data_IF_050631274554
#
_entry.id   IF_050631274554
#
_cell.length_a   1.000
_cell.length_b   1.000
_cell.length_c   1.000
_cell.angle_alpha   90.00
_cell.angle_beta   90.00
_cell.angle_gamma   90.00
#
_symmetry.space_group_name_H-M   'P 1'
#
loop_
_entity.id
_entity.type
_entity.pdbx_description
1 polymer ?
#
# COMPACT_ATOMS: atom_id res chain seq x y z
N UNK A 1 -15.84 -11.44 6.54
CA UNK A 1 -14.36 -11.90 7.04
C UNK A 1 -14.36 -11.96 8.44
N UNK A 2 -14.68 -13.18 9.17
CA UNK A 2 -14.83 -12.95 10.43
C UNK A 2 -13.63 -13.29 11.63
N UNK A 3 -13.13 -12.41 11.05
CA UNK A 3 -11.58 -12.56 11.75
C UNK A 3 -11.06 -11.34 12.94
N UNK A 4 -10.29 -11.35 13.68
CA UNK A 4 -9.75 -10.58 14.79
C UNK A 4 -9.26 -9.70 14.27
N UNK A 5 -9.79 -8.10 14.33
CA UNK A 5 -8.74 -7.08 13.78
C UNK A 5 -7.61 -6.86 14.55
N UNK A 6 -6.32 -6.45 14.04
CA UNK A 6 -5.16 -6.16 15.06
C UNK A 6 -5.18 -4.31 15.41
N UNK A 7 -4.60 -4.03 16.38
CA UNK A 7 -4.80 -2.74 16.35
C UNK A 7 -3.25 -2.51 16.92
N UNK A 8 -2.13 -3.21 16.60
CA UNK A 8 -0.61 -3.23 16.42
C UNK A 8 -0.06 -2.80 14.85
N UNK A 9 0.54 -1.77 14.73
CA UNK A 9 0.89 -0.85 13.44
C UNK A 9 1.82 -2.34 12.95
N UNK A 10 2.09 -1.92 11.73
CA UNK A 10 3.40 -2.93 11.07
C UNK A 10 4.32 -1.56 11.31
N UNK A 11 5.56 -1.99 12.07
CA UNK A 11 6.83 -1.43 11.98
C UNK A 11 7.60 -0.43 11.04
N UNK A 12 7.75 0.87 11.27
CA UNK A 12 8.30 1.86 10.38
C UNK A 12 10.11 1.36 10.19
N UNK A 13 10.41 1.21 9.59
CA UNK A 13 12.26 1.46 9.78
C UNK A 13 12.34 2.41 9.68
N UNK A 14 13.67 2.86 10.66
CA UNK A 14 13.99 3.95 10.42
C UNK A 14 15.19 4.12 9.55
N UNK A 15 14.59 5.48 8.59
CA UNK A 15 15.56 5.71 7.59
C UNK A 15 16.68 6.75 8.11
N UNK A 16 17.91 7.11 7.32
CA UNK A 16 19.16 7.63 7.84
C UNK A 16 19.41 8.70 6.64
N UNK A 17 18.52 8.89 5.47
CA UNK A 17 18.64 9.52 4.40
C UNK A 17 17.41 9.45 3.93
N UNK A 18 17.30 10.58 3.23
CA UNK A 18 16.04 10.92 2.54
C UNK A 18 15.79 9.98 1.45
N UNK A 19 16.70 9.48 0.33
CA UNK A 19 16.41 8.42 -0.43
C UNK A 19 15.92 7.01 0.43
N UNK A 20 16.81 6.32 1.58
CA UNK A 20 16.62 5.32 2.05
C UNK A 20 14.62 5.85 2.91
N UNK A 21 14.41 6.71 2.96
CA UNK A 21 12.67 7.09 3.54
C UNK A 21 12.06 6.86 2.11
N UNK A 22 12.70 7.21 0.71
CA UNK A 22 11.60 7.06 -0.30
C UNK A 22 11.54 5.29 -0.52
N UNK A 23 13.13 4.96 -0.55
CA UNK A 23 12.95 3.49 -0.92
C UNK A 23 12.11 2.59 0.12
N UNK A 24 11.99 2.76 0.93
CA UNK A 24 10.88 2.43 2.07
C UNK A 24 9.49 2.83 1.55
N UNK A 25 9.34 4.37 1.46
CA UNK A 25 7.92 4.00 1.27
C UNK A 25 7.59 3.67 0.02
N UNK A 26 8.40 3.57 -1.27
CA UNK A 26 8.24 2.49 -2.04
C UNK A 26 8.24 1.54 -1.81
N UNK A 27 8.38 0.49 -0.70
CA UNK A 27 8.23 -0.97 -0.55
C UNK A 27 6.83 -1.00 0.04
N UNK A 28 6.55 0.25 0.99
CA UNK A 28 5.48 0.09 1.82
C UNK A 28 4.19 0.75 1.13
N UNK A 29 4.02 1.30 -0.19
CA UNK A 29 3.16 1.29 -1.11
C UNK A 29 2.87 0.31 -2.03
N UNK A 30 3.75 -0.50 -2.53
CA UNK A 30 3.81 -2.15 -3.07
C UNK A 30 2.97 -3.07 -2.00
N UNK A 31 3.47 -3.05 -0.75
CA UNK A 31 2.49 -3.83 0.05
C UNK A 31 1.56 -3.34 0.29
N UNK A 32 1.16 -2.24 0.29
CA UNK A 32 -0.17 -1.45 0.57
C UNK A 32 -1.63 -2.52 -0.74
N UNK A 33 -0.95 -2.11 -1.70
CA UNK A 33 -1.34 -2.32 -2.94
C UNK A 33 -1.93 -4.04 -2.93
N UNK A 34 -0.41 -4.39 -2.80
CA UNK A 34 -0.72 -5.97 -2.81
C UNK A 34 -2.21 -6.49 -1.69
N UNK A 35 -1.62 -6.27 -0.38
CA UNK A 35 -2.88 -6.51 0.77
C UNK A 35 -3.87 -5.48 0.35
N UNK A 36 -4.21 -4.91 -0.41
CA UNK A 36 -5.77 -3.96 -0.34
C UNK A 36 -6.14 -4.87 -1.62
N UNK A 37 -5.30 -5.22 -2.85
CA UNK A 37 -5.95 -6.27 -3.99
C UNK A 37 -6.56 -7.58 -3.36
N UNK A 38 -5.34 -8.37 -2.27
CA UNK A 38 -6.08 -9.31 -1.73
C UNK A 38 -7.17 -9.07 -1.10
N UNK A 39 -7.40 -8.44 -0.02
CA UNK A 39 -8.76 -7.70 0.33
C UNK A 39 -9.70 -7.87 -0.09
N UNK A 40 -9.84 -6.66 -1.33
CA UNK A 40 -11.01 -6.73 -2.30
C UNK A 40 -11.30 -8.03 -2.78
N UNK A 41 -10.77 -9.13 -3.09
CA UNK A 41 -11.27 -10.54 -3.65
C UNK A 41 -11.47 -11.16 -2.42
N UNK A 42 -11.44 -11.28 -1.41
CA UNK A 42 -11.88 -11.93 -0.59
C UNK A 42 -13.68 -11.15 -0.17
N UNK A 43 -13.51 -9.47 0.22
CA UNK A 43 -14.72 -9.41 -0.09
C UNK A 43 -15.86 -9.41 -1.29
N UNK A 44 -15.41 -9.70 -2.62
CA UNK A 44 -16.15 -10.06 -3.45
C UNK A 44 -16.10 -11.57 -3.55
N UNK A 45 -15.60 -12.59 -2.82
CA UNK A 45 -15.73 -13.88 -2.20
C UNK A 45 -16.91 -13.54 -1.04
N UNK A 46 -17.09 -12.48 -0.52
CA UNK A 46 -17.97 -12.79 0.52
C UNK A 46 -19.34 -12.22 0.00
N UNK A 47 -19.39 -11.51 -1.10
CA UNK A 47 -20.47 -10.45 -1.53
C UNK A 47 -20.51 -9.37 -1.61
N UNK A 48 -19.61 -8.80 -0.82
CA UNK A 48 -19.61 -7.47 0.33
C UNK A 48 -18.71 -5.72 -0.84
N UNK A 49 -19.86 -5.89 -1.92
CA UNK A 49 -19.76 -4.92 -2.96
C UNK A 49 -19.14 -3.72 -2.48
N UNK A 50 -19.32 -3.20 -1.30
CA UNK A 50 -19.62 -1.92 -0.93
C UNK A 50 -17.84 -1.84 -0.88
N UNK A 51 -17.49 -2.90 0.05
CA UNK A 51 -16.10 -2.89 0.84
C UNK A 51 -14.90 -2.94 -0.15
N UNK A 52 -15.66 -4.01 -1.35
CA UNK A 52 -14.47 -4.36 -2.89
C UNK A 52 -14.64 -3.08 -3.36
N UNK A 53 -15.54 -1.70 -3.68
CA UNK A 53 -15.64 -0.27 -4.15
C UNK A 53 -14.18 0.07 -3.52
N UNK A 54 -14.40 0.19 -2.01
CA UNK A 54 -13.84 0.83 -1.54
C UNK A 54 -12.19 0.53 -0.95
N UNK A 55 -11.87 -0.84 -1.56
CA UNK A 55 -11.04 -1.17 -1.53
C UNK A 55 -10.06 -1.41 -2.85
N UNK A 56 -10.55 -1.22 -3.52
CA UNK A 56 -10.28 -0.71 -5.40
C UNK A 56 -9.44 0.77 -5.53
N UNK A 57 -10.53 1.45 -4.62
CA UNK A 57 -10.07 2.90 -4.92
C UNK A 57 -8.86 3.33 -3.71
N UNK A 58 -8.35 2.39 -2.90
CA UNK A 58 -7.45 2.88 -2.03
C UNK A 58 -6.61 2.04 -3.00
N UNK A 59 -6.18 0.78 -3.46
CA UNK A 59 -5.60 0.35 -4.51
C UNK A 59 -5.33 1.22 -5.85
N UNK A 60 -6.01 1.93 -6.29
CA UNK A 60 -5.61 3.20 -7.64
C UNK A 60 -5.04 4.05 -6.74
N UNK A 61 -5.28 4.92 -5.22
CA UNK A 61 -4.50 5.70 -4.67
C UNK A 61 -2.73 5.26 -4.64
N UNK A 62 -2.78 4.00 -3.76
CA UNK A 62 -1.32 3.66 -3.63
C UNK A 62 -0.68 3.29 -5.05
N UNK A 63 -1.35 2.83 -5.97
CA UNK A 63 -0.68 2.87 -7.10
C UNK A 63 0.17 4.21 -7.94
N UNK A 64 -1.10 5.04 -7.47
CA UNK A 64 -0.25 6.57 -8.01
C UNK A 64 0.93 6.76 -7.12
N UNK A 65 0.55 6.68 -5.86
CA UNK A 65 1.98 7.01 -4.76
C UNK A 65 3.03 6.34 -5.07
N UNK A 66 2.85 4.80 -5.21
CA UNK A 66 4.12 4.27 -5.64
C UNK A 66 4.74 4.37 -7.10
N UNK A 67 4.28 4.93 -8.10
CA UNK A 67 4.44 5.25 -9.82
C UNK A 67 5.36 6.46 -9.21
N UNK A 68 4.87 7.69 -8.61
CA UNK A 68 5.29 9.07 -8.34
C UNK A 68 6.69 8.84 -7.25
N UNK A 69 6.78 7.97 -6.46
CA UNK A 69 8.00 7.60 -5.28
C UNK A 69 8.59 6.81 -6.35
N UNK A 70 8.39 6.12 -6.91
CA UNK A 70 9.33 5.25 -8.30
C UNK A 70 9.85 6.29 -8.73
N UNK A 71 9.12 7.26 -9.61
CA UNK A 71 9.55 8.71 -10.68
C UNK A 71 10.82 9.50 -9.76
N UNK A 72 10.50 9.64 -8.91
CA UNK A 72 11.81 10.55 -8.12
C UNK A 72 13.03 9.32 -7.54
N UNK A 73 12.70 8.57 -7.24
CA UNK A 73 13.51 7.68 -6.80
C UNK A 73 14.73 7.52 -8.59
N UNK A 74 14.09 7.33 -9.52
CA UNK A 74 14.45 6.70 -10.82
C UNK A 74 15.63 8.33 -11.34
N UNK A 75 14.55 9.28 -11.08
CA UNK A 75 15.07 10.80 -11.61
C UNK A 75 16.04 11.42 -10.17
N UNK A 76 16.20 10.98 -9.02
CA UNK A 76 17.73 11.37 -8.04
C UNK A 76 18.54 11.72 -8.11
N UNK A 77 18.76 12.94 -8.38
CA UNK A 77 20.09 13.55 -8.79
C UNK A 77 21.32 13.07 -7.66
N UNK A 78 22.32 12.26 -8.23
CA UNK A 78 23.71 11.89 -7.85
C UNK A 78 24.43 13.16 -7.55
#
# INVERSE_FOLDING_TARGET
LGGEPTTTPRPVPVAKTNREMLEAILAAEKKATSDYSKRAREAEEFGDKGLVVQLEDMVRDESGHSEETARILKDWPL
#
